data_IF_537514570841
#
_entry.id   IF_537514570841
#
_cell.length_a   1.000
_cell.length_b   1.000
_cell.length_c   1.000
_cell.angle_alpha   90.00
_cell.angle_beta   90.00
_cell.angle_gamma   90.00
#
_symmetry.space_group_name_H-M   'P 1'
#
loop_
_entity.id
_entity.type
_entity.pdbx_description
1 polymer ?
#
# COMPACT_ATOMS: atom_id res chain seq x y z
N UNK A 1 -12.63 -15.35 -19.87
CA UNK A 1 -13.03 -16.20 -18.51
C UNK A 1 -11.26 -16.89 -18.85
N UNK A 2 -10.79 -16.75 -17.96
CA UNK A 2 -9.12 -17.06 -18.35
C UNK A 2 -8.27 -17.04 -17.34
N UNK A 3 -8.64 -18.57 -16.65
CA UNK A 3 -7.66 -18.88 -15.30
C UNK A 3 -6.28 -19.64 -15.73
N UNK A 4 -5.48 -18.79 -15.13
CA UNK A 4 -3.84 -19.40 -15.80
C UNK A 4 -3.74 -19.52 -14.22
N UNK A 5 -3.22 -21.11 -14.06
CA UNK A 5 -2.74 -21.38 -12.72
C UNK A 5 -1.40 -21.07 -12.96
N UNK A 6 -0.74 -20.11 -11.89
CA UNK A 6 0.88 -20.72 -11.85
C UNK A 6 1.41 -21.80 -10.96
N UNK A 7 1.26 -22.93 -11.47
CA UNK A 7 2.56 -24.13 -11.48
C UNK A 7 3.72 -23.76 -11.12
N UNK A 8 4.82 -24.22 -9.93
CA UNK A 8 5.69 -23.70 -9.75
C UNK A 8 6.70 -25.05 -10.02
N UNK A 9 7.17 -24.89 -11.19
CA UNK A 9 8.14 -26.43 -11.74
C UNK A 9 9.36 -25.89 -11.13
N UNK A 10 10.23 -26.16 -10.32
CA UNK A 10 11.44 -26.54 -10.03
C UNK A 10 11.97 -27.27 -10.50
N UNK A 11 13.05 -27.11 -11.52
CA UNK A 11 14.50 -27.13 -11.83
C UNK A 11 15.66 -27.14 -10.65
N UNK A 12 16.39 -27.73 -10.66
CA UNK A 12 17.68 -27.71 -9.95
C UNK A 12 18.67 -27.27 -10.87
N UNK A 13 19.22 -25.79 -10.20
CA UNK A 13 21.01 -26.41 -10.48
C UNK A 13 21.09 -24.60 -10.98
N UNK A 14 20.21 -23.45 -10.57
CA UNK A 14 20.69 -22.36 -11.05
C UNK A 14 19.91 -21.08 -9.90
N UNK A 15 21.14 -20.57 -9.39
CA UNK A 15 20.53 -19.65 -8.27
C UNK A 15 20.37 -18.15 -9.27
N UNK A 16 19.20 -17.82 -9.44
CA UNK A 16 18.51 -16.78 -9.75
C UNK A 16 17.53 -16.54 -8.25
N UNK A 17 18.02 -15.09 -7.87
CA UNK A 17 17.47 -14.75 -6.70
C UNK A 17 15.78 -15.06 -6.77
N UNK A 18 15.40 -15.90 -6.11
CA UNK A 18 13.90 -15.69 -5.39
C UNK A 18 13.94 -14.65 -4.71
N UNK A 19 14.08 -13.57 -4.39
CA UNK A 19 13.33 -12.03 -3.81
C UNK A 19 12.06 -11.75 -4.32
N UNK A 20 11.00 -12.06 -3.96
CA UNK A 20 9.38 -11.46 -3.82
C UNK A 20 8.30 -11.94 -3.04
N UNK A 21 8.61 -13.29 -2.77
CA UNK A 21 7.58 -14.18 -1.60
C UNK A 21 7.37 -13.53 -0.40
N UNK A 22 8.35 -12.88 0.17
CA UNK A 22 8.19 -13.04 1.84
C UNK A 22 7.59 -11.24 1.62
N UNK A 23 7.27 -10.34 0.47
CA UNK A 23 6.07 -8.96 0.77
C UNK A 23 4.45 -9.42 1.32
N UNK A 24 3.88 -10.56 0.75
CA UNK A 24 2.80 -10.90 0.89
C UNK A 24 2.64 -11.27 1.92
N UNK A 25 3.69 -11.17 3.41
CA UNK A 25 3.26 -11.36 4.47
C UNK A 25 3.82 -10.30 5.68
N UNK A 26 4.21 -9.11 5.12
CA UNK A 26 4.86 -8.42 5.99
C UNK A 26 3.42 -7.00 5.89
N UNK A 27 3.35 -6.54 7.33
CA UNK A 27 2.28 -6.24 7.74
C UNK A 27 2.51 -4.38 7.48
N UNK A 28 1.91 -3.51 6.77
CA UNK A 28 2.07 -2.00 7.12
C UNK A 28 0.93 -1.70 7.60
N UNK A 29 1.09 -0.75 8.46
CA UNK A 29 0.41 -0.19 9.37
C UNK A 29 -0.09 1.35 8.23
N UNK A 30 -1.16 2.29 8.24
CA UNK A 30 -1.55 3.15 7.56
C UNK A 30 -2.47 4.12 8.68
N UNK A 31 -1.73 5.31 8.91
CA UNK A 31 -2.25 6.46 9.73
C UNK A 31 -2.89 7.99 8.37
N UNK A 32 -4.43 8.17 9.12
CA UNK A 32 -4.10 9.73 9.13
C UNK A 32 -3.12 10.87 8.70
N UNK A 33 -2.43 11.36 8.44
CA UNK A 33 -0.98 11.80 8.39
C UNK A 33 -1.14 13.15 9.58
N UNK A 34 -2.31 14.14 9.05
CA UNK A 34 -2.64 15.37 9.91
C UNK A 34 -3.00 14.67 11.73
N UNK A 35 -3.57 14.06 11.77
CA UNK A 35 -4.04 13.19 13.23
C UNK A 35 -3.24 12.39 13.80
N UNK A 36 -2.40 11.60 12.74
CA UNK A 36 -1.66 10.45 13.43
C UNK A 36 -2.31 9.49 13.81
N UNK A 37 -3.64 9.42 13.69
CA UNK A 37 -4.63 7.85 13.83
C UNK A 37 -4.43 7.31 13.51
N UNK A 38 -4.38 6.07 13.34
CA UNK A 38 -3.75 4.79 13.10
C UNK A 38 -5.43 4.22 12.07
N UNK A 39 -5.31 4.13 10.81
CA UNK A 39 -6.56 4.06 9.78
C UNK A 39 -7.08 2.60 10.00
N UNK A 40 -5.81 1.59 10.01
CA UNK A 40 -5.83 -0.07 9.70
C UNK A 40 -4.43 -0.44 9.25
N UNK A 41 -4.75 -1.61 9.08
CA UNK A 41 -3.30 -2.49 8.08
C UNK A 41 -3.64 -2.92 6.82
N UNK A 42 -2.34 -3.02 6.30
CA UNK A 42 -2.17 -3.64 4.88
C UNK A 42 -1.47 -4.39 4.75
N UNK A 43 -1.30 -5.43 3.76
CA UNK A 43 -0.30 -5.83 3.18
C UNK A 43 0.92 -5.28 2.64
N UNK A 44 2.17 -6.08 2.35
CA UNK A 44 2.82 -5.62 1.32
C UNK A 44 2.56 -5.14 0.04
N UNK A 45 2.26 -6.08 -0.30
CA UNK A 45 1.22 -6.31 -1.58
C UNK A 45 0.62 -5.29 -1.81
N UNK A 46 -0.69 -4.66 -1.10
CA UNK A 46 -1.08 -3.25 -1.19
C UNK A 46 -0.58 -2.18 -1.31
N UNK A 47 0.56 -2.47 -0.30
CA UNK A 47 1.28 -1.10 -0.88
C UNK A 47 2.37 -0.94 -1.51
N UNK A 48 2.85 -1.89 -2.12
CA UNK A 48 3.77 -2.21 -3.37
C UNK A 48 2.44 -1.86 -4.44
N UNK A 49 1.27 -2.30 -4.90
CA UNK A 49 -0.09 -1.50 -5.47
C UNK A 49 0.15 0.23 -5.69
N UNK A 50 0.05 0.27 -4.40
CA UNK A 50 0.24 1.81 -4.41
C UNK A 50 1.03 2.33 -4.94
N UNK A 51 2.39 1.97 -4.78
CA UNK A 51 3.58 2.70 -5.47
C UNK A 51 3.67 2.31 -6.83
N UNK A 52 3.17 1.69 -7.70
CA UNK A 52 2.61 1.06 -8.79
C UNK A 52 1.84 1.82 -9.53
N UNK A 53 1.17 2.68 -8.78
CA UNK A 53 -0.04 3.08 -9.46
C UNK A 53 0.09 4.94 -9.07
N UNK A 54 0.41 5.09 -8.20
CA UNK A 54 0.83 6.74 -7.49
C UNK A 54 1.78 7.16 -7.47
N UNK A 55 2.11 8.44 -7.92
CA UNK A 55 3.37 9.23 -8.02
C UNK A 55 4.35 8.91 -7.26
N UNK A 56 5.35 8.96 -6.75
CA UNK A 56 5.91 9.44 -5.80
C UNK A 56 6.90 10.42 -6.12
N UNK A 57 6.46 11.15 -5.17
CA UNK A 57 7.60 12.52 -4.92
C UNK A 57 8.90 12.58 -4.53
N UNK A 58 9.70 11.43 -4.18
CA UNK A 58 10.61 11.31 -4.00
C UNK A 58 10.95 9.76 -2.91
N UNK A 59 12.27 9.29 -3.01
CA UNK A 59 11.98 7.86 -2.46
C UNK A 59 11.93 7.72 -0.94
N UNK A 60 12.17 8.82 -0.29
CA UNK A 60 12.05 8.88 1.11
C UNK A 60 10.29 9.10 1.40
N UNK A 61 9.28 9.61 0.48
CA UNK A 61 8.05 9.63 1.00
C UNK A 61 7.63 8.67 1.86
N UNK A 62 6.92 8.19 3.10
CA UNK A 62 6.28 7.37 3.03
C UNK A 62 4.34 8.15 3.42
N UNK A 63 3.95 8.57 2.65
CA UNK A 63 2.42 9.01 2.41
C UNK A 63 2.13 9.03 1.00
N UNK A 64 0.48 9.21 0.74
CA UNK A 64 0.48 9.82 -0.87
C UNK A 64 -0.99 10.42 -0.28
N UNK A 65 -1.48 11.58 -0.75
CA UNK A 65 -2.27 12.31 -0.92
C UNK A 65 -3.90 11.29 -1.72
N UNK A 66 -5.14 11.12 -1.06
CA UNK A 66 -5.82 10.00 -0.93
C UNK A 66 -7.23 10.69 -1.36
N UNK A 67 -7.98 10.91 -2.43
CA UNK A 67 -8.89 11.44 -2.54
C UNK A 67 -9.88 10.52 -3.22
N UNK A 68 -11.76 10.91 -3.41
CA UNK A 68 -12.15 9.89 -3.75
C UNK A 68 -11.86 9.29 -5.50
N UNK A 69 -11.45 10.36 -5.96
CA UNK A 69 -11.24 10.21 -7.50
C UNK A 69 -9.87 9.48 -7.79
N UNK A 70 -9.20 9.18 -7.09
CA UNK A 70 -7.94 8.09 -6.65
C UNK A 70 -8.42 7.10 -6.27
N UNK A 71 -9.60 6.69 -5.36
CA UNK A 71 -10.04 5.65 -4.70
C UNK A 71 -10.62 4.72 -6.26
N UNK A 72 -11.31 5.41 -6.68
CA UNK A 72 -12.45 5.19 -8.26
C UNK A 72 -11.05 4.43 -9.27
N UNK A 73 -9.63 5.73 -9.49
CA UNK A 73 -9.10 4.82 -10.23
C UNK A 73 -8.60 3.94 -9.51
N UNK A 74 -7.86 3.81 -8.08
CA UNK A 74 -7.14 2.57 -7.92
C UNK A 74 -8.03 1.14 -8.13
N UNK A 75 -9.38 1.33 -7.61
CA UNK A 75 -10.43 0.22 -8.02
C UNK A 75 -10.55 -0.09 -9.37
N UNK A 76 -10.60 0.83 -9.88
CA UNK A 76 -10.59 0.68 -11.42
C UNK A 76 -9.71 -0.66 -11.78
N UNK A 77 -8.15 0.05 -11.13
CA UNK A 77 -6.92 -0.87 -11.75
C UNK A 77 -6.96 -2.16 -10.92
N UNK A 78 -7.94 -2.64 -10.26
CA UNK A 78 -7.56 -3.94 -9.58
C UNK A 78 -7.16 -3.60 -8.11
N UNK A 79 -6.86 -2.65 -7.63
CA UNK A 79 -6.82 -2.49 -6.06
C UNK A 79 -7.79 -3.81 -5.25
N UNK A 80 -6.91 -3.97 -3.80
CA UNK A 80 -7.78 -5.05 -3.09
C UNK A 80 -8.96 -4.56 -2.46
N UNK A 81 -10.28 -5.40 -2.53
CA UNK A 81 -11.48 -5.22 -2.10
C UNK A 81 -11.02 -4.01 -0.37
N UNK A 82 -10.34 -5.05 0.09
CA UNK A 82 -9.71 -4.58 1.59
C UNK A 82 -9.21 -3.10 1.93
N UNK A 83 -8.58 -2.52 0.40
CA UNK A 83 -7.35 -1.43 0.49
C UNK A 83 -8.74 -0.62 0.38
N UNK A 84 -9.46 -0.84 -0.39
CA UNK A 84 -10.37 0.25 -0.97
C UNK A 84 -11.26 0.84 0.03
N UNK A 85 -11.71 -0.43 0.90
CA UNK A 85 -12.79 -0.34 1.93
C UNK A 85 -11.83 0.17 2.76
N UNK A 86 -10.79 0.42 3.57
CA UNK A 86 -9.86 1.16 4.11
C UNK A 86 -10.04 2.67 3.67
N UNK A 87 -9.23 2.98 2.61
CA UNK A 87 -9.52 4.09 2.36
C UNK A 87 -10.31 4.81 1.71
N UNK A 88 -11.85 4.50 1.81
CA UNK A 88 -12.99 5.05 1.52
C UNK A 88 -13.70 5.05 3.04
N UNK A 89 -13.02 4.34 4.21
CA UNK A 89 -13.39 5.10 5.65
C UNK A 89 -12.48 5.92 5.93
N UNK A 90 -10.82 6.09 5.25
CA UNK A 90 -10.18 7.25 6.00
C UNK A 90 -10.40 8.56 5.30
N UNK A 91 -10.70 8.56 4.12
CA UNK A 91 -11.71 9.66 3.50
C UNK A 91 -12.67 10.22 3.94
N UNK A 92 -13.64 8.81 4.03
CA UNK A 92 -14.86 9.66 4.96
C UNK A 92 -15.65 10.25 3.93
N UNK A 93 -16.35 11.40 4.26
CA UNK A 93 -17.03 12.34 3.78
C UNK A 93 -15.88 13.58 2.95
N UNK A 94 -15.07 13.54 3.17
CA UNK A 94 -14.05 14.78 3.05
C UNK A 94 -13.75 14.68 1.18
N UNK A 95 -14.01 15.37 0.42
CA UNK A 95 -14.09 15.46 -1.00
C UNK A 95 -12.85 15.90 -1.28
N UNK A 96 -12.14 16.73 -0.28
CA UNK A 96 -10.76 16.81 -1.04
C UNK A 96 -9.73 16.25 -1.00
N UNK A 97 -10.08 15.10 0.07
CA UNK A 97 -9.01 14.44 -0.22
C UNK A 97 -7.87 14.19 1.77
N UNK A 98 -7.51 13.43 1.82
CA UNK A 98 -6.56 12.98 3.00
C UNK A 98 -4.75 12.71 2.77
N UNK A 99 -3.98 13.01 3.87
CA UNK A 99 -2.60 12.34 3.40
C UNK A 99 -2.60 11.12 4.19
N UNK A 100 -2.44 9.88 3.53
CA UNK A 100 -2.30 8.63 4.55
C UNK A 100 -0.66 8.45 4.11
N UNK A 101 -0.41 8.41 5.66
CA UNK A 101 0.99 7.90 6.01
C UNK A 101 1.40 6.58 6.18
N UNK A 102 2.04 5.76 5.71
CA UNK A 102 2.43 4.00 5.96
C UNK A 102 3.47 3.70 6.70
N UNK A 103 3.86 2.71 7.48
CA UNK A 103 4.68 2.49 8.13
C UNK A 103 4.85 0.84 8.05
N UNK A 104 5.84 -0.06 7.66
CA UNK A 104 6.47 -0.83 7.59
C UNK A 104 6.50 -1.90 9.27
N UNK A 105 6.48 -3.01 9.57
CA UNK A 105 6.49 -3.40 10.78
C UNK A 105 8.42 -3.55 10.44
N UNK A 106 8.64 -3.11 11.92
CA UNK A 106 10.25 -2.74 12.28
C UNK A 106 11.06 -2.02 11.75
N UNK A 107 10.09 -1.11 10.83
CA UNK A 107 10.63 0.38 10.58
C UNK A 107 10.10 0.88 11.84
N UNK A 108 10.81 1.92 12.63
CA UNK A 108 10.56 2.63 13.83
C UNK A 108 10.44 4.08 12.62
N UNK A 109 9.15 4.74 13.19
CA UNK A 109 8.37 5.94 12.94
C UNK A 109 9.57 7.20 13.15
N UNK A 110 10.14 7.53 12.07
CA UNK A 110 10.68 8.50 12.58
C UNK A 110 9.60 9.66 12.90
N UNK A 111 8.48 9.78 13.65
CA UNK A 111 8.26 11.31 14.28
C UNK A 111 9.08 12.47 14.57
N UNK A 112 10.02 13.19 13.68
CA UNK A 112 10.49 14.13 13.96
C UNK A 112 9.12 15.34 13.06
N UNK A 113 8.34 15.42 14.35
CA UNK A 113 7.30 16.55 13.94
C UNK A 113 7.72 17.92 13.68
N UNK A 114 7.75 18.29 12.43
CA UNK A 114 8.17 19.41 11.81
C UNK A 114 6.99 20.41 13.00
N UNK A 115 7.34 21.60 13.48
CA UNK A 115 7.45 22.26 14.47
C UNK A 115 5.61 22.92 14.38
#
# INVERSE_FOLDING_TARGET
MFRVPVIAIFRAGSLELVAQFEGGLRVVRLYDEATGVELGTIREEDLAFLQANLEEEGLDDHDYWINPTTIEMLETRGASPQLIALLRAAVGTNEAGVDVEFEREGETRQRLRRR
#
